data_IF_221131147853
#
_entry.id   IF_221131147853
#
_cell.length_a   1.000
_cell.length_b   1.000
_cell.length_c   1.000
_cell.angle_alpha   90.00
_cell.angle_beta   90.00
_cell.angle_gamma   90.00
#
_symmetry.space_group_name_H-M   'P 1'
#
loop_
_entity.id
_entity.type
_entity.pdbx_description
1 polymer ?
#
# COMPACT_ATOMS: atom_id res chain seq x y z
N UNK A 1 0.52 -0.96 -2.61
CA UNK A 1 0.91 -1.84 -3.50
C UNK A 1 -0.31 -0.93 -4.61
N UNK A 2 -1.12 -0.38 -4.36
CA UNK A 2 -2.11 0.31 -5.33
C UNK A 2 -1.21 1.37 -6.20
N UNK A 3 -0.44 2.37 -5.12
CA UNK A 3 0.35 3.40 -5.83
C UNK A 3 1.77 3.35 -6.09
N UNK A 4 2.35 2.51 -5.79
CA UNK A 4 3.44 1.97 -7.08
C UNK A 4 3.30 1.55 -8.08
N UNK A 5 1.85 0.51 -8.14
CA UNK A 5 1.43 0.55 -10.03
C UNK A 5 1.00 2.26 -10.55
N UNK A 6 0.13 2.82 -9.99
CA UNK A 6 -0.13 3.89 -10.64
C UNK A 6 1.05 5.17 -10.79
N UNK A 7 2.21 4.75 -9.99
CA UNK A 7 3.45 5.37 -10.40
C UNK A 7 4.32 4.92 -11.55
N UNK A 8 3.98 4.00 -11.53
CA UNK A 8 4.56 3.06 -12.67
C UNK A 8 4.63 3.50 -14.17
N UNK A 9 3.32 3.72 -14.22
CA UNK A 9 2.38 3.88 -15.36
C UNK A 9 2.64 5.53 -15.88
N UNK A 10 3.73 6.38 -14.85
CA UNK A 10 4.19 7.72 -15.16
C UNK A 10 5.44 7.62 -14.76
N UNK A 11 6.32 6.43 -14.58
CA UNK A 11 7.66 6.48 -14.51
C UNK A 11 8.41 7.31 -13.38
N UNK A 12 7.67 7.07 -12.39
CA UNK A 12 7.65 7.89 -11.16
C UNK A 12 8.27 6.47 -9.82
N UNK A 13 9.01 7.17 -9.33
CA UNK A 13 9.75 6.15 -7.78
C UNK A 13 8.52 6.31 -6.83
N UNK A 14 8.61 5.45 -5.94
CA UNK A 14 7.88 5.49 -4.62
C UNK A 14 8.90 5.35 -3.74
N UNK A 15 8.68 6.40 -2.85
CA UNK A 15 9.66 6.00 -1.23
C UNK A 15 8.73 5.95 -0.32
N UNK A 16 8.94 5.13 0.48
CA UNK A 16 8.57 4.31 2.05
C UNK A 16 8.95 5.05 3.57
N UNK A 17 8.01 5.70 4.15
CA UNK A 17 8.49 5.55 5.32
C UNK A 17 8.14 4.86 6.53
N UNK A 18 8.46 5.30 7.81
CA UNK A 18 7.25 4.33 8.89
C UNK A 18 5.91 5.55 9.17
N UNK A 19 4.74 5.16 8.93
CA UNK A 19 3.76 5.45 9.39
C UNK A 19 3.45 6.80 10.62
N UNK A 20 3.13 7.63 9.88
CA UNK A 20 3.34 8.91 10.66
C UNK A 20 4.08 10.38 9.96
N UNK A 21 3.10 11.25 9.92
CA UNK A 21 3.35 12.81 9.02
C UNK A 21 4.22 12.87 8.96
N UNK A 22 5.16 12.91 10.23
CA UNK A 22 6.20 13.34 10.64
C UNK A 22 7.64 12.84 9.46
N UNK A 23 7.28 11.21 9.59
CA UNK A 23 8.42 10.74 9.13
C UNK A 23 8.68 10.64 7.67
N UNK A 24 6.91 10.79 6.82
CA UNK A 24 6.80 10.88 5.31
C UNK A 24 7.63 12.04 5.19
N UNK A 25 7.36 13.89 5.86
CA UNK A 25 7.43 14.98 5.54
C UNK A 25 8.77 14.97 5.63
N UNK A 26 9.68 14.09 6.86
CA UNK A 26 11.15 14.48 6.86
C UNK A 26 11.99 13.59 5.31
N UNK A 27 11.34 12.71 5.55
CA UNK A 27 11.82 11.69 4.05
C UNK A 27 11.45 12.56 2.60
N UNK A 28 10.50 13.25 2.67
CA UNK A 28 10.75 14.22 1.71
C UNK A 28 11.50 15.06 1.76
N UNK A 29 11.66 15.76 2.81
CA UNK A 29 12.99 16.75 3.01
C UNK A 29 14.53 16.27 2.50
N UNK A 30 14.57 15.47 3.30
CA UNK A 30 15.92 14.17 2.39
C UNK A 30 16.10 14.36 1.21
N UNK A 31 14.86 13.53 0.73
CA UNK A 31 14.67 13.73 -0.80
C UNK A 31 14.89 14.83 -1.74
N UNK A 32 14.36 15.92 -1.29
CA UNK A 32 14.60 17.38 -2.04
C UNK A 32 15.87 17.72 -1.66
N UNK A 33 16.99 17.57 -1.11
CA UNK A 33 18.03 17.88 -0.26
C UNK A 33 19.12 16.85 -1.49
N UNK A 34 18.39 15.83 -1.86
CA UNK A 34 18.84 15.37 -2.60
C UNK A 34 18.67 15.41 -4.41
N UNK A 35 18.15 16.46 -4.18
CA UNK A 35 17.12 16.78 -5.99
C UNK A 35 16.11 16.00 -6.60
N UNK A 36 15.87 15.75 -5.82
CA UNK A 36 14.26 14.59 -6.17
C UNK A 36 13.30 15.91 -6.09
N UNK A 37 12.63 15.80 -7.02
CA UNK A 37 11.22 16.16 -6.99
C UNK A 37 10.29 15.60 -6.45
N UNK A 38 10.03 16.03 -5.30
CA UNK A 38 8.49 15.28 -4.50
C UNK A 38 7.71 16.33 -4.16
N UNK A 39 6.76 15.96 -4.73
CA UNK A 39 5.31 16.52 -5.45
C UNK A 39 4.46 16.05 -4.31
N UNK A 40 4.28 14.73 -3.93
CA UNK A 40 3.23 14.18 -3.72
C UNK A 40 3.63 13.40 -2.68
N UNK A 41 3.07 13.36 -1.33
CA UNK A 41 3.06 12.74 -0.08
C UNK A 41 1.54 12.13 0.52
N UNK A 42 1.94 10.90 0.92
CA UNK A 42 0.52 10.32 1.45
C UNK A 42 0.84 9.58 3.24
N UNK A 43 0.33 10.04 3.82
CA UNK A 43 0.37 9.40 5.33
C UNK A 43 -1.37 9.39 5.51
N UNK A 44 -1.38 7.79 6.62
CA UNK A 44 -2.52 7.19 7.12
C UNK A 44 -3.76 7.07 6.16
N UNK A 45 -4.96 6.39 7.11
CA UNK A 45 -6.10 6.04 6.45
C UNK A 45 -7.07 6.85 6.15
N UNK A 46 -6.72 8.15 6.35
CA UNK A 46 -8.02 9.04 6.65
C UNK A 46 -7.52 10.14 5.63
N UNK A 47 -6.93 9.53 4.71
CA UNK A 47 -7.11 10.65 3.36
C UNK A 47 -5.94 11.82 3.29
N UNK A 48 -4.61 11.43 4.19
CA UNK A 48 -3.50 12.86 4.17
C UNK A 48 -2.53 12.87 3.11
N UNK A 49 -3.32 13.16 1.97
CA UNK A 49 -2.47 13.91 1.16
C UNK A 49 -1.50 15.03 1.14
N UNK A 50 -0.36 15.34 0.90
CA UNK A 50 0.57 16.45 1.07
C UNK A 50 0.99 16.64 -0.12
N UNK A 51 0.60 17.74 -0.63
CA UNK A 51 1.40 18.27 -1.85
C UNK A 51 2.12 19.43 -2.53
N UNK A 52 3.27 19.06 -2.66
CA UNK A 52 3.76 20.97 -2.48
C UNK A 52 3.25 21.84 -2.78
N UNK A 53 3.91 23.05 -2.40
CA UNK A 53 4.99 23.19 -1.26
C UNK A 53 4.03 23.20 0.11
N UNK A 54 3.32 22.54 0.35
CA UNK A 54 2.55 21.96 1.59
C UNK A 54 3.57 21.29 2.64
N UNK A 55 3.58 21.60 3.46
CA UNK A 55 4.18 20.74 5.07
C UNK A 55 3.54 19.45 5.50
N UNK A 56 2.44 20.04 5.63
CA UNK A 56 0.70 19.48 6.24
C UNK A 56 -0.18 18.92 5.36
N UNK A 57 -0.88 17.69 6.05
CA UNK A 57 -2.13 17.57 5.52
C UNK A 57 -2.84 18.52 4.99
N UNK A 58 -3.64 18.82 3.76
CA UNK A 58 -4.00 19.73 3.65
C UNK A 58 -5.64 19.57 2.69
N UNK A 59 -6.69 19.34 3.00
CA UNK A 59 -7.95 18.78 2.69
C UNK A 59 -8.59 19.99 1.65
N UNK A 60 -7.86 20.96 1.76
CA UNK A 60 -8.41 22.00 0.77
C UNK A 60 -7.95 21.62 -0.78
N UNK A 61 -6.03 21.71 -0.36
CA UNK A 61 -5.64 21.40 -1.74
C UNK A 61 -5.89 20.02 -2.37
N UNK A 62 -6.53 18.96 -1.80
CA UNK A 62 -6.65 17.81 -2.09
C UNK A 62 -7.89 18.14 -3.32
N UNK A 63 -9.11 18.79 -2.39
CA UNK A 63 -10.12 19.06 -3.78
C UNK A 63 -10.03 20.04 -4.48
N UNK A 64 -8.93 20.51 -4.77
CA UNK A 64 -8.42 21.50 -6.03
C UNK A 64 -7.91 20.51 -6.63
N UNK A 65 -6.89 19.91 -6.24
CA UNK A 65 -6.28 18.88 -7.17
C UNK A 65 -7.32 18.03 -8.45
N UNK A 66 -8.45 17.19 -7.05
CA UNK A 66 -9.60 16.20 -7.99
C UNK A 66 -10.11 17.32 -8.54
N UNK A 67 -10.42 18.72 -8.63
CA UNK A 67 -11.52 19.52 -9.03
C UNK A 67 -10.65 19.74 -10.27
N UNK A 68 -9.00 20.09 -10.33
CA UNK A 68 -8.24 19.98 -11.77
C UNK A 68 -8.01 18.53 -12.22
N UNK A 69 -8.51 17.60 -11.55
CA UNK A 69 -8.63 16.36 -12.74
C UNK A 69 -9.92 16.04 -13.32
N UNK A 70 -10.77 16.80 -13.03
CA UNK A 70 -12.26 16.64 -13.44
C UNK A 70 -12.38 18.08 -14.49
N UNK A 71 -11.58 18.93 -13.91
CA UNK A 71 -12.25 20.07 -15.23
C UNK A 71 -10.83 20.46 -16.15
N UNK A 72 -9.67 20.02 -15.87
CA UNK A 72 -8.63 19.79 -17.34
C UNK A 72 -9.14 18.66 -18.31
N UNK A 73 -10.04 19.17 -19.43
CA UNK A 73 -10.35 18.53 -20.63
C UNK A 73 -9.42 18.11 -21.49
N UNK A 74 -9.26 17.82 -23.20
CA UNK A 74 -8.81 18.05 -23.83
C UNK A 74 -8.46 19.10 -24.40
N UNK A 75 -7.77 19.33 -24.84
CA UNK A 75 -7.81 21.38 -25.40
C UNK A 75 -7.22 20.89 -26.54
N UNK A 76 -7.27 21.48 -27.87
CA UNK A 76 -6.86 21.90 -29.16
C UNK A 76 -6.09 23.15 -29.31
N UNK A 77 -5.12 23.32 -29.17
CA UNK A 77 -4.36 24.09 -29.51
C UNK A 77 -4.38 24.81 -30.77
N UNK A 78 -3.96 26.27 -30.99
CA UNK A 78 -4.39 26.64 -32.40
C UNK A 78 -2.90 26.27 -33.51
N UNK A 79 -2.25 26.05 -33.31
CA UNK A 79 -1.56 25.02 -33.93
C UNK A 79 -1.79 23.40 -34.50
N UNK A 80 -2.98 23.00 -34.10
CA UNK A 80 -3.47 21.83 -34.41
C UNK A 80 -3.00 21.00 -33.18
N UNK A 81 -2.15 21.03 -32.27
CA UNK A 81 -1.51 20.23 -31.55
C UNK A 81 -2.61 19.97 -30.52
N UNK A 82 -3.14 18.58 -30.09
CA UNK A 82 -3.58 17.97 -29.19
C UNK A 82 -2.90 17.74 -27.86
N UNK A 83 -3.29 18.71 -26.94
CA UNK A 83 -3.16 18.71 -25.45
C UNK A 83 -4.03 17.50 -24.55
N UNK A 84 -3.77 16.53 -24.01
CA UNK A 84 -4.71 15.57 -23.50
C UNK A 84 -4.65 16.35 -22.15
N UNK A 85 -6.30 15.76 -21.52
CA UNK A 85 -6.61 16.49 -20.16
C UNK A 85 -5.84 15.40 -19.50
N UNK A 86 -6.04 15.23 -18.03
CA UNK A 86 -5.31 14.65 -16.82
C UNK A 86 -6.39 13.28 -16.65
N UNK A 87 -7.09 13.25 -16.99
CA UNK A 87 -7.84 11.43 -17.02
C UNK A 87 -7.28 11.17 -18.61
N UNK A 88 -7.69 11.48 -19.51
CA UNK A 88 -7.09 10.68 -21.03
C UNK A 88 -5.73 10.47 -20.55
N UNK A 89 -4.83 11.12 -19.99
CA UNK A 89 -3.51 10.66 -20.03
C UNK A 89 -3.53 9.73 -19.11
N UNK A 90 -3.97 9.52 -18.14
CA UNK A 90 -4.36 8.56 -16.84
C UNK A 90 -4.38 7.38 -17.80
N UNK A 91 -5.90 7.25 -18.48
CA UNK A 91 -6.42 6.25 -19.26
C UNK A 91 -5.64 5.97 -20.47
N UNK A 92 -4.64 6.61 -20.92
CA UNK A 92 -3.62 6.19 -21.71
C UNK A 92 -2.48 5.37 -21.07
N UNK A 93 -1.87 6.23 -20.37
CA UNK A 93 -0.44 5.61 -19.21
C UNK A 93 -0.70 4.18 -18.63
N UNK A 94 -2.35 4.20 -18.22
CA UNK A 94 -2.36 2.66 -17.68
C UNK A 94 -3.25 2.12 -18.69
N UNK A 95 -3.23 1.82 -19.96
CA UNK A 95 -3.77 0.75 -20.92
C UNK A 95 -4.97 0.98 -21.01
N UNK A 96 -6.19 1.96 -20.39
CA UNK A 96 -7.50 2.11 -20.08
C UNK A 96 -8.14 3.06 -21.22
N UNK A 97 -7.62 3.33 -21.84
CA UNK A 97 -7.83 4.44 -22.94
C UNK A 97 -9.31 3.99 -23.73
N UNK A 98 -9.94 2.99 -24.10
CA UNK A 98 -11.12 2.12 -24.52
C UNK A 98 -11.98 2.76 -23.27
N UNK A 99 -11.52 3.18 -22.22
CA UNK A 99 -12.95 3.88 -20.61
C UNK A 99 -12.61 5.17 -20.47
N UNK A 100 -11.92 5.49 -21.70
CA UNK A 100 -12.24 7.61 -21.87
C UNK A 100 -13.36 7.99 -22.21
N UNK A 101 -13.93 9.23 -21.92
CA UNK A 101 -14.75 9.78 -22.36
C UNK A 101 -14.87 10.64 -21.86
N UNK A 102 -15.22 11.90 -22.21
CA UNK A 102 -15.17 13.48 -22.54
C UNK A 102 -15.79 13.70 -21.04
N UNK A 103 -17.02 13.26 -21.06
CA UNK A 103 -17.83 13.52 -20.00
C UNK A 103 -18.13 12.72 -19.09
N UNK A 104 -16.66 12.26 -18.78
CA UNK A 104 -16.04 11.73 -17.40
C UNK A 104 -16.59 12.22 -16.14
N UNK A 105 -16.78 11.21 -15.07
CA UNK A 105 -17.12 11.27 -13.78
C UNK A 105 -16.01 10.71 -12.94
N UNK A 106 -15.74 11.25 -11.48
CA UNK A 106 -15.03 10.76 -10.09
C UNK A 106 -15.52 9.26 -10.25
N UNK A 107 -16.34 8.78 -10.29
CA UNK A 107 -16.27 7.19 -10.82
C UNK A 107 -16.05 6.68 -11.90
N UNK A 108 -15.85 7.15 -13.00
CA UNK A 108 -14.95 6.67 -14.16
C UNK A 108 -13.84 6.90 -13.93
N UNK A 109 -13.14 7.11 -13.13
CA UNK A 109 -12.21 7.93 -12.72
C UNK A 109 -11.77 6.83 -12.02
N UNK A 110 -12.56 6.14 -10.65
CA UNK A 110 -12.16 5.34 -9.63
C UNK A 110 -12.29 3.75 -10.26
N UNK A 111 -13.20 3.86 -11.07
CA UNK A 111 -13.24 2.46 -12.00
C UNK A 111 -12.03 2.55 -12.52
N UNK A 112 -11.17 2.92 -12.94
CA UNK A 112 -10.01 2.91 -14.06
C UNK A 112 -8.42 2.30 -13.00
N UNK A 113 -8.70 2.72 -11.89
CA UNK A 113 -7.65 2.53 -10.74
C UNK A 113 -7.56 0.83 -10.52
N UNK A 114 -6.37 0.49 -10.28
CA UNK A 114 -5.76 -0.78 -9.74
C UNK A 114 -6.97 -1.32 -8.23
N UNK A 115 -7.50 -2.58 -8.55
CA UNK A 115 -8.12 -2.89 -7.58
C UNK A 115 -7.56 -3.53 -6.86
N UNK A 116 -7.57 -3.07 -5.20
CA UNK A 116 -7.20 -4.19 -3.71
C UNK A 116 -8.40 -4.48 -2.94
N UNK A 117 -8.13 -5.28 -2.44
CA UNK A 117 -8.89 -5.53 -0.87
C UNK A 117 -8.28 -5.36 -0.07
N UNK A 118 -8.23 -4.53 0.71
CA UNK A 118 -7.41 -3.90 1.92
C UNK A 118 -8.37 -3.71 3.40
N UNK A 119 -7.36 -4.73 4.48
CA UNK A 119 -8.42 -4.14 5.92
C UNK A 119 -8.30 -2.82 6.01
N UNK A 120 -9.43 -2.45 6.28
CA UNK A 120 -10.00 -1.15 6.81
C UNK A 120 -9.14 -1.02 8.14
N UNK A 121 -8.29 0.31 8.26
CA UNK A 121 -7.65 0.63 9.52
C UNK A 121 -8.67 0.71 11.20
N UNK A 122 -9.77 1.27 10.91
CA UNK A 122 -11.04 0.80 11.90
C UNK A 122 -11.90 -0.07 12.01
N UNK A 123 -11.39 -1.21 11.15
CA UNK A 123 -11.84 -2.59 11.48
C UNK A 123 -11.76 -3.20 12.73
N UNK A 124 -12.45 -3.61 13.47
CA UNK A 124 -12.07 -4.03 14.99
C UNK A 124 -10.86 -5.44 14.56
N UNK A 125 -11.02 -6.45 13.34
CA UNK A 125 -10.02 -7.38 13.12
C UNK A 125 -8.66 -6.61 12.95
N UNK A 126 -8.38 -5.39 12.70
CA UNK A 126 -7.47 -5.11 12.16
C UNK A 126 -6.37 -4.24 13.63
N UNK A 127 -7.53 -4.47 14.55
CA UNK A 127 -7.06 -4.50 15.98
C UNK A 127 -6.69 -5.49 17.11
N UNK A 128 -5.49 -5.28 16.96
CA UNK A 128 -5.03 -7.00 18.48
C UNK A 128 -4.29 -6.28 19.39
N UNK A 129 -4.71 -6.82 21.08
CA UNK A 129 -4.20 -6.58 21.99
C UNK A 129 -3.54 -7.46 22.55
N UNK A 130 -1.90 -7.17 22.54
CA UNK A 130 -1.17 -8.03 22.75
C UNK A 130 -0.43 -7.73 24.02
N UNK A 131 0.36 -8.67 24.89
CA UNK A 131 0.76 -8.71 26.15
C UNK A 131 2.24 -8.39 26.17
N UNK A 132 2.47 -8.84 25.47
CA UNK A 132 4.25 -8.54 25.05
C UNK A 132 4.78 -6.88 24.57
N UNK A 133 5.19 -6.23 25.31
CA UNK A 133 5.72 -5.01 24.99
C UNK A 133 7.01 -5.18 24.73
N UNK A 134 8.06 -6.02 24.63
CA UNK A 134 9.35 -6.24 23.79
C UNK A 134 8.53 -6.19 22.24
N UNK A 135 8.54 -5.25 21.44
CA UNK A 135 8.17 -5.72 20.13
C UNK A 135 9.30 -6.18 19.04
N UNK A 136 10.19 -6.49 19.42
CA UNK A 136 11.60 -6.81 18.89
C UNK A 136 11.41 -8.30 19.34
N UNK A 137 11.12 -8.43 20.87
CA UNK A 137 10.78 -10.16 20.90
C UNK A 137 9.28 -10.83 20.46
N UNK A 138 8.45 -9.93 20.14
CA UNK A 138 7.76 -10.81 19.63
C UNK A 138 7.57 -11.19 18.20
N UNK A 139 8.29 -10.13 17.50
CA UNK A 139 8.22 -10.34 16.12
C UNK A 139 9.35 -11.28 15.86
N UNK A 140 10.61 -11.48 16.47
CA UNK A 140 11.44 -12.58 16.58
C UNK A 140 11.01 -13.99 16.63
N UNK A 141 9.74 -14.46 17.85
CA UNK A 141 9.47 -15.30 17.30
C UNK A 141 7.69 -15.40 16.78
N UNK A 142 7.75 -14.15 15.99
CA UNK A 142 6.71 -14.10 15.14
C UNK A 142 7.25 -14.75 13.64
N UNK A 143 8.34 -14.26 13.61
CA UNK A 143 9.05 -14.48 12.24
C UNK A 143 9.70 -16.00 12.38
N UNK A 144 9.83 -17.31 13.34
CA UNK A 144 9.77 -18.18 13.64
C UNK A 144 8.44 -19.23 13.16
N UNK A 145 7.47 -18.96 13.70
CA UNK A 145 6.12 -19.37 13.29
C UNK A 145 5.67 -18.78 12.02
N UNK A 146 6.03 -17.97 11.26
CA UNK A 146 5.77 -17.63 10.07
C UNK A 146 6.27 -18.84 9.20
N UNK A 147 7.86 -18.56 9.17
CA UNK A 147 8.97 -19.92 8.42
C UNK A 147 8.09 -21.02 8.58
N UNK A 148 7.45 -21.68 9.56
CA UNK A 148 6.40 -22.59 9.75
C UNK A 148 5.80 -22.94 9.11
N UNK A 149 5.03 -21.74 9.53
CA UNK A 149 3.34 -21.40 8.38
C UNK A 149 3.62 -21.23 6.79
N UNK A 150 4.91 -20.97 6.68
CA UNK A 150 5.13 -20.59 5.14
C UNK A 150 5.79 -22.02 4.32
N UNK A 151 6.14 -23.17 5.13
CA UNK A 151 6.88 -24.44 5.00
C UNK A 151 5.71 -25.18 4.86
N UNK A 152 4.76 -24.93 5.51
CA UNK A 152 3.43 -25.60 6.08
C UNK A 152 2.26 -25.73 4.69
N UNK A 153 2.19 -24.52 4.27
CA UNK A 153 1.05 -23.48 3.43
C UNK A 153 1.94 -23.27 2.42
N UNK A 154 2.56 -22.92 1.77
CA UNK A 154 3.47 -22.80 0.60
C UNK A 154 2.56 -23.40 -0.86
N UNK A 155 2.69 -24.57 -0.63
CA UNK A 155 1.57 -25.47 -1.71
C UNK A 155 0.26 -24.84 -2.20
N UNK A 156 -0.22 -25.04 -0.78
CA UNK A 156 -1.61 -24.34 -1.22
C UNK A 156 -1.94 -22.70 -1.44
N UNK A 157 -1.08 -22.01 -0.65
CA UNK A 157 -0.77 -20.96 -1.70
C UNK A 157 -0.50 -20.20 -2.48
N UNK A 158 0.26 -21.74 -3.83
CA UNK A 158 0.66 -21.58 -4.87
C UNK A 158 -0.30 -22.11 -5.16
N UNK A 159 -0.96 -22.83 -5.39
CA UNK A 159 -2.06 -23.36 -5.91
C UNK A 159 -3.60 -22.56 -6.08
N UNK A 160 -3.65 -22.22 -4.68
CA UNK A 160 -5.09 -21.48 -4.66
C UNK A 160 -4.42 -20.12 -5.16
N UNK A 161 -3.75 -18.74 -4.92
CA UNK A 161 -3.86 -17.48 -5.13
C UNK A 161 -2.14 -16.97 -5.99
N UNK A 162 -1.53 -18.65 -6.44
CA UNK A 162 -0.20 -18.14 -7.65
C UNK A 162 0.68 -17.61 -6.08
N UNK A 163 0.85 -17.98 -5.10
CA UNK A 163 2.12 -17.06 -4.54
C UNK A 163 2.74 -18.27 -4.38
N UNK A 164 4.09 -17.56 -4.67
CA UNK A 164 5.67 -18.44 -5.11
C UNK A 164 6.81 -18.23 -4.05
N UNK A 165 6.25 -16.76 -3.62
CA UNK A 165 7.69 -16.13 -2.53
C UNK A 165 7.51 -14.99 -1.93
N UNK A 166 7.93 -14.60 -1.14
CA UNK A 166 8.24 -13.32 -0.23
C UNK A 166 8.80 -12.81 0.51
N UNK A 167 8.85 -11.44 0.65
CA UNK A 167 9.95 -10.81 0.84
C UNK A 167 9.47 -9.79 2.41
N UNK A 168 10.25 -10.14 3.71
CA UNK A 168 10.13 -9.15 4.69
C UNK A 168 10.85 -7.63 3.82
N UNK A 169 9.90 -6.58 4.84
CA UNK A 169 10.48 -5.45 4.68
C UNK A 169 9.97 -4.51 5.83
N UNK A 170 11.01 -3.91 6.42
CA UNK A 170 10.89 -2.88 7.50
C UNK A 170 11.03 -1.41 7.17
N UNK A 171 10.09 -0.75 8.05
CA UNK A 171 10.33 0.72 8.02
C UNK A 171 10.12 1.12 9.45
N UNK A 172 11.28 2.15 10.05
CA UNK A 172 12.14 3.17 11.10
C UNK A 172 11.81 4.26 10.51
N UNK A 173 11.21 5.59 10.96
CA UNK A 173 11.46 6.69 10.97
C UNK A 173 11.01 7.19 9.24
N UNK A 174 12.31 7.53 8.79
CA UNK A 174 12.61 7.58 7.13
C UNK A 174 13.14 6.36 6.19
N UNK A 175 13.58 5.61 7.37
CA UNK A 175 14.58 4.68 6.53
C UNK A 175 13.65 3.30 5.99
N UNK A 176 13.31 2.54 4.77
CA UNK A 176 13.01 1.21 4.45
C UNK A 176 14.78 0.40 4.52
N UNK A 177 13.74 -0.63 5.17
CA UNK A 177 14.95 -2.15 4.91
C UNK A 177 14.13 -3.02 3.98
N UNK A 178 14.58 -3.34 2.83
CA UNK A 178 14.64 -4.31 2.31
C UNK A 178 14.79 -5.82 2.41
N UNK A 179 14.48 -6.82 2.23
CA UNK A 179 15.07 -8.13 2.51
C UNK A 179 15.06 -8.41 3.27
N UNK A 180 14.37 -7.99 4.70
CA UNK A 180 14.91 -8.43 6.34
C UNK A 180 14.94 -9.63 6.48
N UNK A 181 16.40 -10.20 6.61
CA UNK A 181 16.26 -11.75 7.12
C UNK A 181 16.36 -11.61 8.64
N UNK A 182 16.16 -11.33 9.67
CA UNK A 182 15.78 -11.03 10.90
C UNK A 182 14.87 -9.74 11.28
N UNK A 183 13.29 -10.18 11.96
CA UNK A 183 12.40 -9.60 11.62
C UNK A 183 12.38 -8.67 13.26
N UNK A 184 13.23 -8.83 14.22
CA UNK A 184 13.50 -8.48 15.47
C UNK A 184 13.70 -6.83 15.57
N UNK A 185 14.43 -6.61 14.00
CA UNK A 185 14.95 -5.29 13.73
C UNK A 185 14.15 -3.99 13.49
N UNK A 186 12.73 -4.58 12.98
CA UNK A 186 12.10 -4.01 13.05
C UNK A 186 11.35 -3.10 14.15
N UNK A 187 11.63 -3.60 15.49
CA UNK A 187 11.32 -3.17 16.60
C UNK A 187 9.79 -2.78 16.62
N UNK A 188 9.75 -1.18 17.04
CA UNK A 188 8.10 -0.73 17.29
C UNK A 188 8.08 -0.55 15.81
N UNK A 189 9.04 -0.36 15.23
CA UNK A 189 8.34 0.15 13.36
C UNK A 189 7.46 -0.97 12.78
N UNK A 190 6.78 -0.39 11.78
CA UNK A 190 6.25 -1.52 10.58
C UNK A 190 6.96 -2.71 10.13
N UNK A 191 6.46 -4.10 10.70
CA UNK A 191 6.84 -4.86 9.30
C UNK A 191 5.77 -5.33 8.28
N UNK A 192 6.35 -5.57 7.06
CA UNK A 192 5.86 -5.70 5.71
C UNK A 192 6.25 -7.01 5.65
N UNK A 193 4.89 -7.95 5.02
CA UNK A 193 5.48 -9.12 4.53
C UNK A 193 5.05 -9.42 2.85
N UNK A 194 5.60 -9.17 1.73
CA UNK A 194 5.08 -8.88 0.65
C UNK A 194 5.13 -10.14 0.07
N UNK A 195 4.02 -11.02 -0.37
CA UNK A 195 3.81 -11.94 -1.35
C UNK A 195 4.07 -11.93 -2.84
N UNK A 196 4.65 -12.69 -3.53
CA UNK A 196 5.03 -12.57 -4.72
C UNK A 196 4.52 -13.29 -5.90
N UNK A 197 3.98 -13.46 -7.30
CA UNK A 197 3.76 -14.44 -8.24
C UNK A 197 4.91 -15.33 -8.30
N UNK A 198 4.82 -15.75 -9.29
CA UNK A 198 6.13 -16.50 -10.44
C UNK A 198 6.79 -15.97 -10.81
N UNK A 199 6.29 -14.65 -11.56
CA UNK A 199 6.47 -13.43 -12.40
C UNK A 199 7.30 -12.65 -11.53
N UNK A 200 7.82 -12.66 -9.98
CA UNK A 200 8.02 -11.50 -8.96
C UNK A 200 7.01 -10.41 -8.79
N UNK A 201 6.40 -10.72 -9.55
CA UNK A 201 5.25 -9.46 -9.18
C UNK A 201 4.16 -8.94 -8.01
N UNK A 202 4.23 -8.11 -7.04
CA UNK A 202 3.77 -8.07 -5.74
C UNK A 202 1.93 -8.24 -5.96
N UNK A 203 1.61 -9.51 -5.18
CA UNK A 203 0.16 -9.52 -5.21
C UNK A 203 -0.49 -9.57 -3.98
N UNK A 204 0.58 -9.51 -2.75
CA UNK A 204 -0.80 -9.27 -1.57
C UNK A 204 0.30 -8.48 -0.57
N UNK A 205 -0.03 -8.34 0.22
CA UNK A 205 0.78 -8.06 1.50
C UNK A 205 0.26 -8.20 2.87
N UNK A 206 1.07 -8.71 4.42
CA UNK A 206 0.81 -8.67 5.43
C UNK A 206 0.96 -7.30 6.19
N UNK A 207 0.58 -6.63 7.48
CA UNK A 207 1.85 -5.59 7.69
C UNK A 207 1.22 -5.70 9.29
N UNK A 208 2.29 -5.55 10.05
CA UNK A 208 2.04 -5.31 11.99
C UNK A 208 2.55 -3.84 11.77
N UNK A 209 2.34 -3.28 13.18
CA UNK A 209 2.84 -2.40 14.61
C UNK A 209 2.27 -2.11 15.66
N UNK A 210 3.31 -1.94 16.53
CA UNK A 210 3.11 -1.70 17.79
C UNK A 210 2.16 0.31 17.49
N UNK A 211 0.87 0.12 18.12
CA UNK A 211 0.64 1.85 18.48
C UNK A 211 1.88 2.49 19.34
N UNK A 212 1.75 3.66 18.81
CA UNK A 212 3.10 4.16 19.68
C UNK A 212 2.32 4.82 20.86
N UNK A 213 1.12 5.25 20.84
CA UNK A 213 0.30 6.08 21.90
C UNK A 213 -0.88 5.16 22.22
N UNK A 214 -1.61 4.27 22.02
CA UNK A 214 -2.39 2.98 22.52
C UNK A 214 -1.35 1.51 22.91
N UNK A 215 -2.26 1.14 24.09
CA UNK A 215 -1.76 -0.73 24.19
C UNK A 215 -2.50 -1.28 22.67
N UNK A 216 -2.62 -0.72 21.54
CA UNK A 216 -2.86 -1.57 20.54
C UNK A 216 -2.15 -1.75 19.54
N UNK A 217 -1.70 -3.20 19.15
CA UNK A 217 -1.10 -3.84 17.99
C UNK A 217 -2.02 -3.80 16.61
N UNK A 218 -1.57 -2.95 15.49
CA UNK A 218 -2.09 -2.81 14.36
C UNK A 218 -1.43 -4.01 13.35
N UNK A 219 -2.87 -4.45 12.99
CA UNK A 219 -2.62 -5.49 11.85
C UNK A 219 -3.04 -5.09 10.35
N UNK A 220 -2.71 -5.64 9.02
CA UNK A 220 -3.47 -5.06 7.59
C UNK A 220 -3.30 -6.10 7.15
N UNK A 221 -4.06 -6.23 5.90
CA UNK A 221 -3.65 -7.35 4.63
C UNK A 221 -4.08 -6.40 3.64
N UNK A 222 -3.79 -6.81 2.26
CA UNK A 222 -3.97 -6.21 0.91
C UNK A 222 -3.64 -7.21 0.19
N UNK A 223 -5.05 -7.14 -0.85
CA UNK A 223 -4.49 -7.95 -1.60
C UNK A 223 -5.07 -7.67 -3.02
N UNK A 224 -4.18 -7.82 -4.15
CA UNK A 224 -4.52 -7.43 -5.88
C UNK A 224 -5.75 -7.89 -6.33
N UNK A 225 -6.74 -7.66 -7.17
CA UNK A 225 -7.96 -8.13 -7.54
C UNK A 225 -7.23 -8.43 -8.69
N UNK A 226 -7.10 -9.48 -9.34
CA UNK A 226 -5.65 -9.65 -10.33
C UNK A 226 -6.32 -9.39 -11.76
N UNK A 227 -8.32 -8.77 -12.23
CA UNK A 227 -8.99 -8.68 -13.22
C UNK A 227 -10.25 -8.28 -12.62
N UNK A 228 -10.87 -7.40 -13.24
CA UNK A 228 -12.52 -7.30 -13.34
C UNK A 228 -13.76 -7.99 -12.73
N UNK A 229 -13.17 -9.07 -12.93
CA UNK A 229 -14.34 -10.42 -12.41
C UNK A 229 -14.92 -10.33 -11.42
N UNK A 230 -16.16 -10.68 -11.21
CA UNK A 230 -17.04 -11.20 -9.93
C UNK A 230 -16.19 -11.70 -9.46
N UNK A 231 -15.63 -12.84 -9.89
CA UNK A 231 -14.79 -14.23 -9.21
C UNK A 231 -13.48 -14.07 -8.92
N UNK A 232 -12.43 -12.52 -9.40
CA UNK A 232 -11.33 -12.69 -8.92
C UNK A 232 -11.69 -11.30 -7.95
N UNK A 233 -12.74 -10.33 -7.89
CA UNK A 233 -12.86 -9.89 -6.36
C UNK A 233 -13.67 -10.76 -5.64
N UNK A 234 -14.41 -11.61 -5.48
CA UNK A 234 -14.87 -12.39 -4.68
C UNK A 234 -13.45 -13.67 -3.72
N UNK A 235 -12.67 -14.08 -4.97
CA UNK A 235 -11.39 -14.66 -4.61
C UNK A 235 -10.61 -13.90 -3.69
N UNK A 236 -10.29 -12.80 -4.46
CA UNK A 236 -8.91 -11.86 -3.55
C UNK A 236 -9.75 -11.60 -2.09
N UNK A 237 -11.04 -11.03 -2.06
CA UNK A 237 -12.28 -10.95 -0.84
C UNK A 237 -11.75 -12.11 0.31
N UNK A 238 -12.02 -13.04 0.06
CA UNK A 238 -11.57 -14.76 0.48
C UNK A 238 -10.15 -14.69 1.22
N UNK A 239 -9.50 -14.46 0.30
CA UNK A 239 -8.24 -14.53 0.49
C UNK A 239 -7.53 -13.16 1.59
N UNK A 240 -7.86 -12.37 1.29
CA UNK A 240 -7.53 -11.09 2.29
C UNK A 240 -8.22 -11.65 3.62
N UNK A 241 -9.55 -11.85 4.10
CA UNK A 241 -9.77 -12.38 4.89
C UNK A 241 -9.16 -13.58 5.51
N UNK A 242 -9.00 -14.85 4.65
CA UNK A 242 -7.78 -15.92 5.19
C UNK A 242 -6.21 -15.40 5.46
N UNK A 243 -6.39 -14.49 4.66
CA UNK A 243 -4.57 -14.19 5.08
C UNK A 243 -4.45 -13.47 6.72
N UNK A 244 -5.36 -12.85 6.45
CA UNK A 244 -5.66 -11.69 7.95
C UNK A 244 -5.50 -12.67 9.01
N UNK A 245 -6.45 -13.44 8.92
CA UNK A 245 -6.74 -14.53 10.04
C UNK A 245 -5.41 -15.07 10.72
N UNK A 246 -4.68 -15.78 9.54
CA UNK A 246 -3.69 -16.45 9.47
C UNK A 246 -2.84 -15.64 10.35
N UNK A 247 -2.48 -14.17 9.59
CA UNK A 247 -1.39 -13.25 10.17
C UNK A 247 -2.08 -13.42 11.73
N UNK A 248 -2.97 -12.52 11.68
CA UNK A 248 -3.53 -12.62 13.48
C UNK A 248 -3.13 -13.27 14.66
N UNK A 249 -3.50 -15.16 13.94
CA UNK A 249 -3.08 -16.18 14.80
C UNK A 249 -1.92 -16.58 15.02
N UNK A 250 -0.95 -16.12 13.74
CA UNK A 250 0.54 -15.94 14.18
C UNK A 250 1.08 -14.78 15.38
N UNK A 251 0.44 -13.50 15.10
CA UNK A 251 1.26 -12.34 16.26
C UNK A 251 0.25 -13.58 17.60
N UNK A 252 -1.02 -13.97 17.39
CA UNK A 252 -1.12 -14.55 19.14
C UNK A 252 -0.49 -15.56 19.56
N UNK A 253 -0.10 -16.51 18.65
CA UNK A 253 0.85 -17.39 19.23
C UNK A 253 1.76 -16.67 19.69
N UNK A 254 2.92 -15.60 19.23
CA UNK A 254 3.96 -15.21 19.10
C UNK A 254 3.86 -14.18 20.47
N UNK A 255 2.74 -14.31 20.96
CA UNK A 255 2.04 -13.12 22.16
C UNK A 255 2.36 -13.85 23.44
N UNK A 256 2.62 -15.49 23.69
CA UNK A 256 2.89 -16.01 24.65
C UNK A 256 4.38 -15.69 25.58
N UNK A 257 4.42 -14.92 26.73
CA UNK A 257 4.88 -14.99 27.51
C UNK A 257 6.08 -16.12 27.45
#
# INVERSE_FOLDING_TARGET
MRIEEIAKCFNVEVHRAEVGEANVVNLARELRNKNYQVRILGEGSNGGTITNPAAVRDPINTIFALLKLLCLKDEVLPNGKVVLGLFHRWCKFSGNESLYRENFTLDDVTKTLPKYITTGVSEPRAILHIQNSNHSDLKSKYQKNFEKFWQEKKSYLFDQYGISSWQAVCNNGTKQTNGLTDFSVSARGGLKIIFYNGEKNPISFIWMRGSGTESAFRVMCDVKVLDNSEISLTKATEFEKELLEYHSNLIKLSDSI
#
